data_IF_177183421690
#
_entry.id   IF_177183421690
#
_cell.length_a   1.000
_cell.length_b   1.000
_cell.length_c   1.000
_cell.angle_alpha   90.00
_cell.angle_beta   90.00
_cell.angle_gamma   90.00
#
_symmetry.space_group_name_H-M   'P 1'
#
loop_
_entity.id
_entity.type
_entity.pdbx_description
1 polymer ?
#
# COMPACT_ATOMS: atom_id res chain seq x y z
N UNK A 1 -4.18 -0.23 6.68
CA UNK A 1 -2.61 -0.80 6.47
C UNK A 1 -2.62 -1.36 7.89
N UNK A 2 -1.86 -1.78 7.94
CA UNK A 2 -1.44 -2.59 9.31
C UNK A 2 -0.27 -2.14 9.86
N UNK A 3 -0.44 -1.87 11.30
CA UNK A 3 0.80 -1.54 12.25
C UNK A 3 1.62 -2.69 13.16
N UNK A 4 0.45 -3.64 12.88
CA UNK A 4 1.31 -4.62 13.71
C UNK A 4 2.75 -5.45 12.66
N UNK A 5 2.94 -6.45 13.61
CA UNK A 5 4.29 -7.28 12.51
C UNK A 5 3.93 -8.43 13.81
N UNK A 6 5.40 -9.41 13.23
CA UNK A 6 5.61 -10.45 13.98
C UNK A 6 5.70 -10.67 15.37
N UNK A 7 6.12 -9.99 16.05
CA UNK A 7 6.85 -9.44 17.59
C UNK A 7 7.95 -10.17 17.51
N UNK A 8 8.10 -11.55 18.57
CA UNK A 8 9.49 -12.16 18.74
C UNK A 8 9.84 -13.31 17.52
N UNK A 9 10.98 -13.66 17.39
CA UNK A 9 10.88 -14.64 16.58
C UNK A 9 12.13 -16.23 18.01
N UNK A 10 10.44 -16.63 17.59
CA UNK A 10 10.58 -17.82 18.56
C UNK A 10 11.67 -19.21 18.48
N UNK A 11 12.88 -19.11 17.85
CA UNK A 11 13.76 -19.83 17.60
C UNK A 11 15.37 -19.26 17.62
N UNK A 12 15.07 -17.66 18.20
CA UNK A 12 16.70 -16.78 17.97
C UNK A 12 17.26 -17.39 19.04
N UNK A 13 18.28 -18.33 18.44
CA UNK A 13 18.92 -18.85 19.64
C UNK A 13 20.69 -17.65 20.01
N UNK A 14 19.98 -16.57 20.79
CA UNK A 14 20.56 -15.86 21.21
C UNK A 14 21.43 -13.91 20.58
N UNK A 15 20.97 -14.40 19.32
CA UNK A 15 20.90 -12.80 18.35
C UNK A 15 19.52 -12.56 18.54
N UNK A 16 19.59 -11.01 17.79
CA UNK A 16 18.30 -10.19 17.53
C UNK A 16 17.12 -11.20 17.35
N UNK A 17 16.18 -10.88 17.74
CA UNK A 17 14.74 -11.61 18.14
C UNK A 17 13.94 -10.68 18.24
N UNK A 18 13.48 -9.79 17.23
CA UNK A 18 12.83 -8.67 17.17
C UNK A 18 12.49 -8.78 15.74
N UNK A 19 11.13 -9.35 15.56
CA UNK A 19 11.12 -8.82 14.16
C UNK A 19 10.15 -7.12 14.25
N UNK A 20 11.23 -6.43 14.07
CA UNK A 20 11.39 -4.50 14.00
C UNK A 20 10.07 -4.37 12.64
N UNK A 21 10.42 -5.17 11.76
CA UNK A 21 9.00 -4.70 10.44
C UNK A 21 9.26 -3.18 9.96
N UNK A 22 10.63 -2.90 9.27
CA UNK A 22 10.83 -1.47 9.03
C UNK A 22 10.08 -0.95 8.07
N UNK A 23 9.87 -2.40 6.88
CA UNK A 23 9.26 -2.23 5.61
C UNK A 23 7.94 -2.94 5.74
N UNK A 24 7.64 -4.00 6.60
CA UNK A 24 6.48 -4.44 7.16
C UNK A 24 6.02 -4.52 7.82
N UNK A 25 5.38 -3.48 8.98
CA UNK A 25 4.66 -2.74 7.90
C UNK A 25 5.41 -0.99 8.29
N UNK A 26 6.41 -0.58 9.17
CA UNK A 26 6.68 0.80 9.84
C UNK A 26 6.48 1.72 8.85
N UNK A 27 7.03 1.44 7.43
CA UNK A 27 7.33 1.86 6.23
C UNK A 27 5.83 2.70 5.85
N UNK A 28 4.73 1.62 5.44
CA UNK A 28 3.21 2.21 5.21
C UNK A 28 2.81 2.94 6.58
N UNK A 29 3.20 3.07 7.34
CA UNK A 29 2.85 3.77 8.83
C UNK A 29 2.98 5.22 8.43
N UNK A 30 5.08 5.10 7.97
CA UNK A 30 5.64 6.28 7.90
C UNK A 30 4.99 7.00 6.84
N UNK A 31 4.36 6.26 5.92
CA UNK A 31 3.66 7.30 4.52
C UNK A 31 2.55 7.33 4.42
N UNK A 32 1.41 6.85 5.55
CA UNK A 32 0.36 7.34 6.29
C UNK A 32 0.26 8.38 6.62
N UNK A 33 1.13 8.60 7.60
CA UNK A 33 1.80 9.94 8.72
C UNK A 33 1.92 11.24 7.71
N UNK A 34 2.87 10.87 6.73
CA UNK A 34 2.80 12.07 5.73
C UNK A 34 2.09 11.96 4.66
N UNK A 35 1.30 11.19 4.38
CA UNK A 35 -0.12 11.47 3.59
C UNK A 35 -1.14 12.35 4.28
N UNK A 36 -1.74 11.99 6.02
CA UNK A 36 -1.91 12.86 6.49
C UNK A 36 -1.37 14.21 6.97
N UNK A 37 -0.07 14.51 7.47
CA UNK A 37 0.59 15.82 7.34
C UNK A 37 0.11 16.41 5.88
N UNK A 38 0.52 16.02 4.96
CA UNK A 38 -0.15 16.77 3.46
C UNK A 38 -1.27 17.08 3.03
N UNK A 39 -2.04 16.24 3.44
CA UNK A 39 -3.36 16.79 3.42
C UNK A 39 -4.01 17.86 4.15
N UNK A 40 -3.47 17.85 5.52
CA UNK A 40 -4.38 19.12 6.59
C UNK A 40 -3.44 20.36 6.26
N UNK A 41 -2.20 20.19 5.58
CA UNK A 41 -0.93 21.55 5.13
C UNK A 41 -2.15 22.32 3.90
N UNK A 42 -2.92 21.16 3.17
CA UNK A 42 -3.62 21.82 2.26
C UNK A 42 -4.94 22.15 2.06
N UNK A 43 -5.72 21.97 1.19
CA UNK A 43 -7.49 22.98 0.97
C UNK A 43 -7.75 21.58 1.13
N UNK A 44 -8.98 21.60 2.54
CA UNK A 44 -9.94 20.73 2.92
C UNK A 44 -10.58 20.11 1.49
N UNK A 45 -10.61 18.68 1.82
CA UNK A 45 -11.03 18.07 0.49
C UNK A 45 -12.60 17.72 0.81
N UNK A 46 -13.43 17.62 -0.42
CA UNK A 46 -15.16 17.71 -0.17
C UNK A 46 -15.19 16.71 0.67
N UNK A 47 -14.53 15.43 0.73
CA UNK A 47 -15.00 14.13 1.21
C UNK A 47 -14.45 14.05 2.48
N UNK A 48 -14.44 13.61 3.30
CA UNK A 48 -13.69 13.11 5.03
C UNK A 48 -12.86 12.19 4.22
N UNK A 49 -11.62 11.99 4.97
CA UNK A 49 -10.58 11.19 4.64
C UNK A 49 -10.63 10.78 6.22
N UNK A 50 -10.34 9.66 6.03
CA UNK A 50 -9.86 8.79 7.63
C UNK A 50 -8.65 8.09 6.97
N UNK A 51 -7.62 8.07 8.26
CA UNK A 51 -6.68 7.41 8.26
C UNK A 51 -6.55 6.09 9.23
N UNK A 52 -6.84 5.24 8.81
CA UNK A 52 -6.67 3.94 9.62
C UNK A 52 -5.68 2.94 9.76
N UNK A 53 -4.76 3.02 11.02
CA UNK A 53 -3.99 2.49 10.99
C UNK A 53 -4.56 0.49 11.69
N UNK A 54 -4.27 -0.50 11.05
CA UNK A 54 -5.01 -1.69 11.80
C UNK A 54 -3.69 -2.66 12.46
N UNK A 55 -4.54 -3.62 13.25
CA UNK A 55 -3.40 -4.69 13.76
C UNK A 55 -4.19 -5.85 13.67
N UNK A 56 -3.15 -6.98 13.53
CA UNK A 56 -3.90 -8.23 13.50
C UNK A 56 -3.73 -9.10 11.82
N UNK A 57 -3.27 -8.26 11.18
CA UNK A 57 -3.08 -8.55 9.69
C UNK A 57 -2.21 -9.73 9.44
N UNK A 58 -1.13 -9.41 9.76
CA UNK A 58 -0.46 -11.16 10.36
C UNK A 58 -1.09 -12.18 10.78
N UNK A 59 -2.02 -12.03 11.33
CA UNK A 59 -2.72 -13.21 12.07
C UNK A 59 -3.86 -13.69 11.45
N UNK A 60 -4.26 -12.53 9.77
CA UNK A 60 -4.61 -12.89 9.03
C UNK A 60 -6.22 -11.50 8.96
N UNK A 61 -5.66 -11.04 8.66
CA UNK A 61 -6.91 -9.51 8.37
C UNK A 61 -7.58 -9.12 9.30
N UNK A 62 -7.42 -9.56 10.64
CA UNK A 62 -8.30 -9.31 12.00
C UNK A 62 -8.94 -8.02 12.31
N UNK A 63 -8.17 -7.23 11.98
CA UNK A 63 -8.00 -5.37 12.69
C UNK A 63 -8.95 -4.57 10.81
N UNK A 64 -8.56 -5.40 10.07
CA UNK A 64 -9.10 -4.84 8.70
C UNK A 64 -10.98 -5.34 8.76
N UNK A 65 -10.91 -6.83 8.85
CA UNK A 65 -12.51 -7.51 9.31
C UNK A 65 -13.19 -6.68 9.46
N UNK A 66 -12.59 -6.70 11.02
CA UNK A 66 -13.42 -5.98 12.17
C UNK A 66 -14.03 -4.52 11.86
N UNK A 67 -13.15 -3.22 11.10
CA UNK A 67 -13.19 -2.20 10.82
C UNK A 67 -14.70 -1.93 10.09
N UNK A 68 -13.76 -2.75 8.68
CA UNK A 68 -14.66 -2.79 7.20
C UNK A 68 -16.24 -2.96 7.80
N UNK A 69 -16.48 -4.57 8.65
CA UNK A 69 -17.67 -4.89 9.39
C UNK A 69 -18.43 -3.76 10.51
N UNK A 70 -17.36 -2.65 11.10
CA UNK A 70 -17.92 -2.15 12.60
C UNK A 70 -17.73 -1.12 11.56
N UNK A 71 -17.33 -0.14 10.75
CA UNK A 71 -16.70 1.38 10.44
C UNK A 71 -17.51 1.85 11.61
N UNK A 72 -16.35 2.75 12.06
CA UNK A 72 -17.03 4.56 13.15
C UNK A 72 -16.93 5.32 12.03
N UNK A 73 -17.00 5.19 10.69
CA UNK A 73 -17.33 6.42 10.13
C UNK A 73 -17.81 5.69 8.30
N UNK A 74 -19.12 6.50 7.93
CA UNK A 74 -19.84 6.27 7.16
C UNK A 74 -20.70 6.68 6.74
N UNK A 75 -20.83 7.05 5.06
CA UNK A 75 -20.39 5.93 4.22
C UNK A 75 -18.98 5.18 3.74
N UNK A 76 -18.32 4.63 3.61
CA UNK A 76 -16.55 4.51 3.05
C UNK A 76 -17.18 4.24 1.49
N UNK A 77 -16.37 5.01 0.65
CA UNK A 77 -16.64 5.41 -0.72
C UNK A 77 -15.00 4.73 -1.59
N UNK A 78 -14.51 4.28 -0.77
CA UNK A 78 -12.94 4.16 -1.50
C UNK A 78 -12.00 3.48 -0.40
N UNK A 79 -11.27 2.80 -0.88
CA UNK A 79 -10.15 1.81 0.24
C UNK A 79 -8.78 2.76 -1.11
N UNK A 80 -8.04 2.61 -0.13
CA UNK A 80 -6.35 2.93 -0.34
C UNK A 80 -5.54 2.09 0.50
N UNK A 81 -5.17 0.79 0.42
CA UNK A 81 -4.12 0.14 1.19
C UNK A 81 -2.80 0.58 0.37
N UNK A 82 -1.80 0.28 0.98
CA UNK A 82 -0.59 0.80 1.04
C UNK A 82 0.32 -0.50 2.28
N UNK A 83 0.99 -1.18 1.50
CA UNK A 83 1.57 -2.01 2.78
C UNK A 83 3.10 -2.92 1.77
N UNK A 84 3.99 -2.47 2.77
CA UNK A 84 5.30 -3.22 1.80
C UNK A 84 6.26 -2.37 0.93
N UNK A 85 6.18 -1.11 1.12
CA UNK A 85 6.28 -0.07 0.07
C UNK A 85 8.02 -0.19 -0.18
N UNK A 86 8.77 -1.60 -0.94
CA UNK A 86 10.09 -1.11 -0.43
C UNK A 86 10.81 -0.34 -1.90
N UNK A 87 11.83 0.83 -0.95
CA UNK A 87 12.26 1.59 -2.04
C UNK A 87 13.61 1.07 -1.34
N UNK A 88 14.29 -0.10 -1.91
CA UNK A 88 15.50 -0.32 -1.78
C UNK A 88 16.33 0.41 -2.83
N UNK A 89 16.02 1.19 -3.35
CA UNK A 89 16.80 1.76 -4.64
C UNK A 89 15.80 2.87 -5.55
N UNK A 90 16.34 3.40 -6.50
CA UNK A 90 15.16 4.78 -7.10
C UNK A 90 14.28 3.90 -7.98
N UNK A 91 13.30 3.72 -7.33
CA UNK A 91 12.11 3.30 -8.16
C UNK A 91 11.60 3.77 -8.87
N UNK A 92 11.71 3.37 -10.42
CA UNK A 92 10.99 4.03 -11.27
C UNK A 92 9.36 3.67 -11.96
N UNK A 93 9.15 2.59 -11.22
CA UNK A 93 7.31 2.35 -11.64
C UNK A 93 6.90 2.05 -10.12
N UNK A 94 5.60 1.79 -10.55
CA UNK A 94 4.37 1.48 -9.58
C UNK A 94 3.78 0.38 -10.04
N UNK A 95 3.07 -0.23 -9.62
CA UNK A 95 1.92 -1.46 -9.66
C UNK A 95 0.51 -1.28 -8.65
N UNK A 96 -0.39 -0.87 -9.56
CA UNK A 96 -1.62 -0.92 -8.81
C UNK A 96 -2.65 -1.96 -8.76
N UNK A 97 -2.51 -2.75 -7.79
CA UNK A 97 -3.45 -3.78 -7.79
C UNK A 97 -4.88 -3.58 -7.16
N UNK A 98 -5.70 -4.28 -7.95
CA UNK A 98 -6.92 -4.00 -8.16
C UNK A 98 -7.29 -2.90 -9.12
N UNK A 99 -6.40 -1.64 -9.71
CA UNK A 99 -6.40 -0.84 -10.86
C UNK A 99 -7.55 -0.58 -11.87
N UNK A 100 -7.52 -2.05 -12.07
CA UNK A 100 -7.98 -2.76 -13.45
C UNK A 100 -9.43 -2.75 -13.48
N UNK A 101 -9.78 -3.37 -11.97
CA UNK A 101 -11.16 -3.53 -11.19
C UNK A 101 -12.17 -2.14 -11.21
N UNK A 102 -11.72 -0.84 -10.66
CA UNK A 102 -12.09 -0.12 -10.23
C UNK A 102 -11.79 1.02 -10.95
N UNK A 103 -12.62 2.34 -11.07
CA UNK A 103 -12.69 3.93 -11.38
C UNK A 103 -11.04 4.24 -10.85
N UNK A 104 -10.98 3.56 -9.67
CA UNK A 104 -9.85 4.52 -8.75
C UNK A 104 -8.03 4.06 -9.28
N UNK A 105 -7.85 3.28 -10.73
CA UNK A 105 -6.85 3.07 -11.57
C UNK A 105 -6.18 4.11 -11.66
N UNK A 106 -7.61 4.64 -12.71
CA UNK A 106 -6.95 5.99 -13.83
C UNK A 106 -6.60 7.03 -12.85
N UNK A 107 -7.07 7.10 -12.14
CA UNK A 107 -6.95 8.51 -11.03
C UNK A 107 -5.68 7.85 -10.10
N UNK A 108 -5.08 6.73 -9.57
CA UNK A 108 -3.87 6.51 -9.59
C UNK A 108 -2.63 6.52 -10.59
N UNK A 109 -3.17 6.03 -11.55
CA UNK A 109 -2.38 6.25 -12.94
C UNK A 109 -1.79 7.62 -13.18
N UNK A 110 -2.66 8.38 -13.39
CA UNK A 110 -2.50 10.07 -13.32
C UNK A 110 -1.54 10.50 -12.12
N UNK A 111 -1.83 10.17 -10.68
CA UNK A 111 -0.97 10.49 -9.92
C UNK A 111 -0.12 9.81 -9.98
N UNK A 112 0.44 8.67 -10.45
CA UNK A 112 2.12 8.16 -10.31
C UNK A 112 2.58 8.89 -11.18
N UNK A 113 2.27 8.99 -12.45
CA UNK A 113 2.60 10.08 -13.62
C UNK A 113 3.32 11.38 -13.26
N UNK A 114 2.49 12.11 -12.47
CA UNK A 114 2.87 13.63 -12.09
C UNK A 114 3.97 13.57 -11.19
N UNK A 115 4.55 12.40 -10.33
CA UNK A 115 5.50 12.08 -9.43
C UNK A 115 6.38 11.69 -10.52
N UNK A 116 6.46 11.11 -11.64
CA UNK A 116 7.28 10.49 -13.01
C UNK A 116 7.40 9.13 -12.23
N UNK A 117 6.49 8.44 -11.89
CA UNK A 117 6.51 6.95 -11.91
C UNK A 117 6.01 6.70 -13.35
N UNK A 118 6.20 4.95 -13.72
CA UNK A 118 5.83 4.95 -14.49
C UNK A 118 4.88 3.79 -13.66
N UNK A 119 3.97 3.21 -14.72
CA UNK A 119 2.82 1.97 -14.39
C UNK A 119 3.34 1.03 -14.93
N UNK A 120 3.50 -0.09 -13.97
CA UNK A 120 3.74 -1.56 -14.64
C UNK A 120 2.16 -2.29 -14.24
N UNK A 121 1.88 -3.20 -15.15
CA UNK A 121 1.21 -4.58 -15.24
C UNK A 121 1.68 -5.44 -13.84
N UNK A 122 0.68 -6.00 -13.07
CA UNK A 122 1.30 -6.84 -12.14
C UNK A 122 2.21 -7.99 -12.77
N UNK A 123 3.10 -8.36 -12.55
CA UNK A 123 4.12 -9.61 -13.19
C UNK A 123 3.67 -10.65 -12.46
N UNK A 124 2.62 -10.99 -11.26
CA UNK A 124 2.28 -12.13 -11.00
C UNK A 124 0.86 -11.97 -10.48
N UNK A 125 0.13 -12.12 -12.02
CA UNK A 125 -1.31 -12.46 -11.99
C UNK A 125 -1.98 -13.43 -10.85
N UNK A 126 -1.23 -14.60 -11.71
CA UNK A 126 -1.75 -16.10 -10.55
C UNK A 126 -1.45 -16.16 -9.48
N UNK A 127 -0.65 -14.89 -8.84
CA UNK A 127 -0.72 -14.89 -7.28
C UNK A 127 -2.09 -14.40 -6.65
N UNK A 128 -2.39 -13.80 -7.69
CA UNK A 128 -3.91 -13.02 -7.49
C UNK A 128 -4.04 -11.88 -6.15
N UNK A 129 -2.40 -11.26 -6.12
CA UNK A 129 -1.97 -10.12 -4.64
C UNK A 129 -3.09 -9.11 -4.27
N UNK A 130 -4.18 -8.65 -5.06
CA UNK A 130 -4.70 -7.91 -4.85
C UNK A 130 -5.79 -8.37 -3.64
N UNK A 131 -5.97 -9.51 -3.09
CA UNK A 131 -7.00 -10.44 -2.25
C UNK A 131 -5.78 -10.48 -1.21
N UNK A 132 -4.64 -10.25 -0.89
CA UNK A 132 -3.16 -10.89 0.17
C UNK A 132 -2.97 -9.71 0.92
N UNK A 133 -4.06 -8.71 1.54
CA UNK A 133 -3.62 -7.56 2.46
C UNK A 133 -4.79 -7.08 2.82
N UNK A 134 -5.18 -6.10 3.69
CA UNK A 134 -6.22 -5.57 4.14
C UNK A 134 -7.10 -4.58 3.02
N UNK A 135 -6.82 -4.81 2.08
CA UNK A 135 -7.60 -3.84 1.25
C UNK A 135 -8.46 -4.98 1.09
N UNK A 136 -8.32 -6.13 1.44
CA UNK A 136 -10.02 -7.34 0.79
C UNK A 136 -10.78 -7.56 1.76
N UNK A 137 -10.45 -6.88 2.65
CA UNK A 137 -12.01 -6.41 3.99
C UNK A 137 -13.06 -5.48 3.60
N UNK A 138 -12.16 -4.60 2.59
CA UNK A 138 -13.04 -3.43 2.50
C UNK A 138 -13.81 -4.00 0.68
N UNK A 139 -13.02 -4.87 0.34
CA UNK A 139 -13.49 -5.67 -1.14
C UNK A 139 -14.87 -6.44 -0.47
N UNK A 140 -14.53 -7.12 0.23
CA UNK A 140 -15.08 -8.19 0.32
C UNK A 140 -16.48 -6.90 1.28
N UNK A 141 -16.49 -6.27 1.92
CA UNK A 141 -17.71 -4.76 1.98
C UNK A 141 -18.26 -4.27 0.43
N UNK A 142 -17.87 -4.95 -0.79
CA UNK A 142 -18.24 -3.69 -1.62
C UNK A 142 -17.90 -2.70 -1.74
N UNK A 143 -16.86 -2.33 -0.78
CA UNK A 143 -15.89 -0.75 -1.18
C UNK A 143 -15.01 -1.13 -2.50
N UNK A 144 -14.80 -0.07 -3.54
CA UNK A 144 -13.87 -0.44 -4.36
C UNK A 144 -12.53 0.02 -3.46
N UNK A 145 -11.17 -0.91 -3.79
CA UNK A 145 -10.28 -0.68 -3.37
C UNK A 145 -9.41 -0.94 -3.92
N UNK A 146 -8.23 -0.50 -4.16
CA UNK A 146 -7.00 -0.40 -4.74
C UNK A 146 -5.45 -0.77 -4.11
N UNK A 147 -4.98 -1.41 -4.20
CA UNK A 147 -3.37 -1.43 -2.94
C UNK A 147 -1.73 -1.23 -3.99
N UNK A 148 -1.73 0.17 -3.88
CA UNK A 148 -0.95 0.69 -4.70
C UNK A 148 0.74 0.00 -4.10
N UNK A 149 1.66 -0.57 -4.77
CA UNK A 149 3.01 -1.21 -4.45
C UNK A 149 3.86 -0.68 -5.21
N UNK A 150 4.96 -0.51 -4.86
CA UNK A 150 6.38 -0.43 -5.93
C UNK A 150 6.77 -1.40 -7.14
N UNK A 151 7.16 -1.24 -8.46
CA UNK A 151 7.26 -2.61 -9.15
C UNK A 151 8.94 -2.49 -9.10
N UNK A 152 8.85 -2.74 -10.53
CA UNK A 152 10.69 -3.95 -10.04
C UNK A 152 11.94 -3.56 -10.91
N UNK A 153 11.32 -2.00 -11.59
CA UNK A 153 12.23 -1.31 -12.43
C UNK A 153 13.21 0.00 -11.72
N UNK A 154 14.45 -0.05 -11.81
CA UNK A 154 15.16 0.99 -11.12
C UNK A 154 15.38 2.37 -12.68
N UNK A 155 15.26 3.40 -12.09
CA UNK A 155 15.89 4.94 -12.89
C UNK A 155 17.50 4.65 -12.81
N UNK A 156 17.49 3.94 -11.72
CA UNK A 156 19.23 3.74 -12.07
C UNK A 156 19.69 2.64 -13.08
N UNK A 157 19.91 2.31 -14.05
CA UNK A 157 19.98 0.78 -15.32
C UNK A 157 21.06 0.39 -14.95
N UNK A 158 22.10 0.42 -14.18
CA UNK A 158 22.65 -0.55 -13.34
C UNK A 158 22.12 -1.56 -11.90
N UNK A 159 21.20 -1.30 -11.53
CA UNK A 159 20.05 -1.61 -10.55
C UNK A 159 18.96 -2.40 -11.34
N UNK A 160 19.17 -3.87 -11.17
CA UNK A 160 18.21 -4.95 -11.36
C UNK A 160 16.94 -5.09 -10.37
N UNK A 161 16.07 -3.65 -10.66
CA UNK A 161 15.14 -4.12 -9.00
C UNK A 161 14.24 -5.10 -8.90
N UNK A 162 14.23 -6.12 -9.80
CA UNK A 162 13.36 -7.07 -9.99
C UNK A 162 14.36 -8.01 -9.08
N UNK A 163 15.67 -8.65 -9.32
CA UNK A 163 16.12 -9.14 -8.37
C UNK A 163 16.95 -8.83 -7.11
N UNK A 164 17.22 -7.40 -6.95
CA UNK A 164 16.87 -6.53 -5.39
C UNK A 164 16.03 -7.02 -4.70
N UNK A 165 14.62 -6.41 -5.32
CA UNK A 165 13.43 -7.28 -4.33
C UNK A 165 13.27 -8.83 -4.20
N UNK A 166 13.50 -9.57 -5.17
CA UNK A 166 13.39 -10.95 -4.62
C UNK A 166 14.70 -11.60 -3.97
N UNK A 167 15.43 -10.79 -3.83
CA UNK A 167 16.81 -11.21 -2.68
C UNK A 167 16.29 -11.32 -1.62
N UNK A 168 15.77 -9.72 -1.50
CA UNK A 168 15.32 -9.12 -0.63
C UNK A 168 14.04 -9.70 0.50
N UNK A 169 13.17 -10.15 -0.20
CA UNK A 169 12.12 -11.20 -0.32
C UNK A 169 12.23 -12.29 0.34
N UNK A 170 13.58 -12.80 0.06
CA UNK A 170 14.11 -14.20 0.04
C UNK A 170 14.79 -14.08 1.74
N UNK A 171 15.39 -13.16 1.95
CA UNK A 171 16.76 -13.11 3.35
C UNK A 171 15.84 -12.41 4.43
N UNK A 172 15.61 -11.09 4.19
CA UNK A 172 14.90 -10.41 5.17
C UNK A 172 13.25 -10.24 5.75
N UNK A 173 12.61 -10.49 4.44
CA UNK A 173 10.90 -10.64 4.68
C UNK A 173 10.91 -11.45 5.68
N UNK A 174 10.01 -11.01 6.78
CA UNK A 174 9.40 -12.28 8.09
C UNK A 174 11.04 -12.37 8.67
N UNK A 175 11.60 -11.39 9.08
CA UNK A 175 13.05 -11.70 9.78
C UNK A 175 13.34 -10.70 10.75
N UNK A 176 13.74 -11.06 11.64
CA UNK A 176 14.58 -9.46 12.83
C UNK A 176 15.79 -8.96 12.13
N UNK A 177 16.28 -9.14 10.84
CA UNK A 177 16.85 -8.16 9.91
C UNK A 177 15.87 -7.67 8.74
N UNK A 178 14.56 -7.26 8.86
CA UNK A 178 13.92 -6.45 8.51
C UNK A 178 13.61 -5.02 9.81
N UNK A 179 14.96 -4.03 9.92
CA UNK A 179 15.30 -2.93 10.52
C UNK A 179 15.45 -2.07 9.85
N UNK A 180 15.98 -1.14 10.51
CA UNK A 180 16.30 0.15 9.81
C UNK A 180 18.28 0.51 9.22
N UNK A 181 19.07 -1.00 9.30
CA UNK A 181 20.07 -1.83 8.51
C UNK A 181 19.83 -2.10 7.32
N UNK A 182 19.09 -1.84 7.04
CA UNK A 182 19.09 -1.90 5.34
C UNK A 182 18.88 -0.61 4.58
N UNK A 183 18.54 -0.84 3.15
CA UNK A 183 18.38 0.61 1.88
C UNK A 183 17.39 0.96 2.03
N UNK A 184 17.33 2.20 2.61
CA UNK A 184 16.39 3.35 2.37
C UNK A 184 16.57 4.04 1.18
N UNK A 185 15.58 4.37 0.48
CA UNK A 185 15.57 5.09 -0.93
C UNK A 185 14.51 6.59 -0.68
N UNK A 186 14.61 7.12 0.01
CA UNK A 186 13.72 8.14 0.85
C UNK A 186 13.04 8.99 0.03
N UNK A 187 13.70 9.10 -1.36
CA UNK A 187 13.54 10.19 -2.34
C UNK A 187 12.40 9.65 -3.28
N UNK A 188 12.63 8.03 -3.51
CA UNK A 188 11.61 7.55 -4.10
C UNK A 188 10.35 7.31 -2.75
N UNK A 189 10.59 7.08 -2.00
CA UNK A 189 9.56 7.18 -0.66
C UNK A 189 8.39 8.47 -0.44
N UNK A 190 9.13 9.40 -0.68
CA UNK A 190 8.47 10.81 -0.77
C UNK A 190 7.61 11.06 -2.03
N UNK A 191 8.76 10.75 -3.17
CA UNK A 191 7.10 10.86 -4.42
C UNK A 191 6.38 9.49 -4.43
N UNK A 192 6.41 8.47 -3.65
CA UNK A 192 5.49 7.35 -3.69
C UNK A 192 4.21 7.94 -2.36
N UNK A 193 4.81 8.86 -1.57
CA UNK A 193 3.30 9.47 -0.79
C UNK A 193 3.28 10.59 -1.02
N UNK A 194 3.63 11.48 -2.34
CA UNK A 194 2.94 12.39 -3.09
C UNK A 194 2.16 11.54 -4.02
N UNK A 195 2.61 10.78 -4.33
CA UNK A 195 1.34 10.10 -5.19
C UNK A 195 0.29 9.44 -4.88
N UNK A 196 0.30 8.98 -3.31
CA UNK A 196 -0.73 8.93 -2.66
C UNK A 196 -1.63 9.96 -2.14
N UNK A 197 -1.07 11.26 -1.67
CA UNK A 197 -1.81 11.92 -1.46
C UNK A 197 -2.52 12.47 -2.61
N UNK A 198 -1.64 12.42 -3.75
CA UNK A 198 -2.66 13.28 -4.76
C UNK A 198 -3.58 12.49 -5.01
N UNK A 199 -3.44 10.70 -5.08
CA UNK A 199 -5.01 10.07 -5.32
C UNK A 199 -5.95 10.30 -4.25
N UNK A 200 -5.47 10.68 -2.86
CA UNK A 200 -6.45 10.91 -2.18
C UNK A 200 -7.26 11.89 -2.25
N UNK A 201 -6.35 13.25 -3.00
CA UNK A 201 -7.09 14.74 -2.68
C UNK A 201 -8.07 14.42 -4.30
N UNK A 202 -7.41 13.35 -5.52
CA UNK A 202 -8.27 13.08 -6.44
C UNK A 202 -9.52 12.65 -6.20
N UNK A 203 -9.60 11.51 -4.93
CA UNK A 203 -11.41 10.91 -5.20
C UNK A 203 -11.75 11.46 -4.18
N UNK A 204 -10.89 12.64 -2.78
CA UNK A 204 -11.91 12.79 -2.09
C UNK A 204 -12.46 13.92 -2.66
N UNK A 205 -12.14 14.80 -3.78
CA UNK A 205 -12.57 16.00 -4.17
C UNK A 205 -13.27 16.07 -6.04
N UNK A 206 -13.59 14.53 -6.27
CA UNK A 206 -14.06 14.01 -7.60
C UNK A 206 -15.51 13.87 -7.30
N UNK A 207 -16.60 14.38 -8.28
CA UNK A 207 -17.60 14.63 -8.62
C UNK A 207 -18.24 13.39 -7.99
N UNK A 208 -17.86 12.64 -9.00
CA UNK A 208 -18.64 10.86 -8.70
C UNK A 208 -17.82 10.21 -7.52
N UNK A 209 -19.18 9.37 -6.96
CA UNK A 209 -18.11 7.83 -5.98
C UNK A 209 -17.14 6.91 -7.16
N UNK A 210 -15.73 6.70 -6.52
CA UNK A 210 -15.42 5.69 -7.18
C UNK A 210 -16.40 4.44 -6.97
N UNK A 211 -16.09 3.63 -8.49
CA UNK A 211 -17.11 2.32 -8.29
C UNK A 211 -16.40 1.05 -8.78
N UNK A 212 -16.58 0.11 -8.55
CA UNK A 212 -16.13 -0.99 -9.26
C UNK A 212 -16.44 -0.95 -10.84
N UNK A 213 -15.75 -1.25 -11.85
CA UNK A 213 -15.97 -1.51 -13.36
C UNK A 213 -17.11 -2.18 -13.42
N UNK A 214 -18.11 -2.26 -14.75
CA UNK A 214 -18.99 -2.59 -14.93
C UNK A 214 -19.07 -3.90 -15.20
N UNK A 215 -20.01 -5.20 -14.82
CA UNK A 215 -19.58 -6.24 -14.61
C UNK A 215 -18.44 -6.99 -14.05
N UNK A 216 -17.48 -6.24 -13.11
CA UNK A 216 -16.76 -6.47 -12.43
C UNK A 216 -16.95 -7.52 -11.18
N UNK A 217 -16.14 -8.61 -11.72
CA UNK A 217 -16.08 -10.09 -10.45
C UNK A 217 -15.96 -9.41 -9.09
N UNK A 218 -15.77 -8.28 -8.52
CA UNK A 218 -15.48 -7.62 -7.36
C UNK A 218 -17.08 -6.86 -7.39
N UNK A 219 -17.44 -6.69 -8.03
CA UNK A 219 -18.58 -5.24 -8.05
C UNK A 219 -19.81 -6.34 -7.21
N UNK A 220 -20.37 -5.70 -6.00
CA UNK A 220 -21.65 -6.17 -5.34
C UNK A 220 -22.73 -6.75 -6.24
N UNK A 221 -23.39 -7.81 -6.14
CA UNK A 221 -23.92 -8.25 -7.14
C UNK A 221 -25.75 -7.59 -6.66
#
# INVERSE_FOLDING_TARGET
>A
MHLDHLGNHPTANGGDSIYNGAYDNASGIACLIEIARGLVSGPRPKRSVAFVAVTGEEKGLQGSEYFARHPTVQPIVADINMDMFLMLYPVADLIALGGEHTTIGEMATRAAKQEGFQMSPDPFVEEVRFIRSDQFSFVEAGIPAIHLKPGNKSRDPKIDGAATTKEWLRRIYHSPADDMNQPFDFASGARYAETNLRLVRAIANATQRPAWKKGDFFAPK
#
